data_IF_584464540798
#
_entry.id   IF_584464540798
#
_cell.length_a   1.000
_cell.length_b   1.000
_cell.length_c   1.000
_cell.angle_alpha   90.00
_cell.angle_beta   90.00
_cell.angle_gamma   90.00
#
_symmetry.space_group_name_H-M   'P 1'
#
loop_
_entity.id
_entity.type
_entity.pdbx_description
1 polymer ?
#
# COMPACT_ATOMS: atom_id res chain seq x y z
N UNK A 1 13.19 -8.32 -17.94
CA UNK A 1 13.70 -8.37 -16.60
C UNK A 1 11.85 -8.42 -15.85
N UNK A 2 12.59 -9.53 -14.71
CA UNK A 2 11.42 -9.73 -13.80
C UNK A 2 10.91 -8.63 -12.74
N UNK A 3 9.77 -8.05 -12.84
CA UNK A 3 9.69 -6.56 -12.02
C UNK A 3 8.91 -6.87 -10.48
N UNK A 4 9.92 -6.92 -9.47
CA UNK A 4 8.97 -7.35 -8.20
C UNK A 4 8.08 -6.09 -7.64
N UNK A 5 6.46 -6.76 -7.18
CA UNK A 5 5.97 -6.03 -6.68
C UNK A 5 5.41 -6.40 -5.39
N UNK A 6 4.55 -5.09 -4.74
CA UNK A 6 4.62 -6.10 -3.43
C UNK A 6 2.62 -6.02 -3.15
N UNK A 7 1.69 -6.82 -2.52
CA UNK A 7 0.79 -6.38 -1.93
C UNK A 7 0.97 -5.97 -0.63
N UNK A 8 0.31 -5.21 -0.33
CA UNK A 8 0.58 -4.31 1.13
C UNK A 8 -0.87 -4.02 1.45
N UNK A 9 -1.02 -4.21 2.89
CA UNK A 9 -2.14 -4.16 3.66
C UNK A 9 -2.38 -3.16 4.28
N UNK A 10 -2.83 -1.77 4.57
CA UNK A 10 -2.72 -0.83 5.58
C UNK A 10 -4.19 -0.80 6.89
N UNK A 11 -4.04 -0.64 7.68
CA UNK A 11 -4.90 -0.08 8.95
C UNK A 11 -5.11 1.07 9.12
N UNK A 12 -6.01 1.83 9.17
CA UNK A 12 -6.46 3.12 9.47
C UNK A 12 -6.92 2.91 11.16
N UNK A 13 -5.99 3.10 11.55
CA UNK A 13 -6.08 3.39 13.30
C UNK A 13 -7.34 4.53 13.36
N UNK A 14 -7.69 5.50 12.43
CA UNK A 14 -9.59 6.27 12.87
C UNK A 14 -10.01 5.44 12.84
N UNK A 15 -10.60 4.78 11.66
CA UNK A 15 -11.58 3.85 11.21
C UNK A 15 -11.60 2.33 11.68
N UNK A 16 -10.61 2.03 12.15
CA UNK A 16 -9.91 0.67 11.91
C UNK A 16 -10.17 -0.17 10.56
N UNK A 17 -10.73 0.06 9.60
CA UNK A 17 -10.89 -0.76 7.93
C UNK A 17 -9.12 -0.76 7.64
N UNK A 18 -9.36 -1.59 7.07
CA UNK A 18 -8.24 -1.89 5.99
C UNK A 18 -8.31 -1.65 4.37
N UNK A 19 -7.04 -0.84 4.06
CA UNK A 19 -6.54 -0.59 2.70
C UNK A 19 -5.53 -1.82 1.92
N UNK A 20 -6.27 -2.31 0.64
CA UNK A 20 -4.97 -3.01 0.31
C UNK A 20 -4.82 -2.46 -1.32
N UNK A 21 -3.53 -2.74 -1.44
CA UNK A 21 -2.64 -2.44 -2.66
C UNK A 21 -1.95 -2.87 -3.56
N UNK A 22 -1.56 -2.75 -3.92
CA UNK A 22 0.26 -3.01 -4.94
C UNK A 22 0.84 -1.88 -5.12
N UNK A 23 2.40 -1.97 -4.96
CA UNK A 23 3.18 -0.71 -5.18
C UNK A 23 4.71 -1.76 -5.66
N UNK A 24 5.53 -1.07 -5.98
CA UNK A 24 6.50 -1.12 -6.33
C UNK A 24 8.02 -1.30 -5.40
N UNK A 25 7.13 0.12 -4.27
CA UNK A 25 8.13 0.73 -3.10
C UNK A 25 6.71 0.83 -1.96
N UNK A 26 7.20 0.21 -0.79
CA UNK A 26 5.90 0.40 0.44
C UNK A 26 6.23 1.15 1.26
N UNK A 27 7.32 1.72 1.14
CA UNK A 27 7.81 3.17 2.03
C UNK A 27 7.37 4.00 1.65
N UNK A 28 7.72 4.56 0.08
CA UNK A 28 6.87 5.28 -0.58
C UNK A 28 5.40 5.77 -0.27
N UNK A 29 5.03 4.52 -0.42
CA UNK A 29 3.51 4.51 -0.36
C UNK A 29 2.93 4.34 0.91
N UNK A 30 3.06 4.35 1.75
CA UNK A 30 2.79 4.26 3.25
C UNK A 30 2.79 5.73 3.38
N UNK A 31 3.94 6.69 2.88
CA UNK A 31 4.19 7.92 3.39
C UNK A 31 3.17 8.82 2.55
N UNK A 32 3.09 8.36 1.21
CA UNK A 32 1.79 8.88 0.22
C UNK A 32 0.66 8.69 1.27
N UNK A 33 0.39 7.74 1.53
CA UNK A 33 -1.06 7.59 2.28
C UNK A 33 -1.15 8.71 3.51
N UNK A 34 -0.39 8.43 4.40
CA UNK A 34 0.32 9.01 5.77
C UNK A 34 0.18 10.38 5.54
N UNK A 35 0.35 10.80 4.31
CA UNK A 35 0.78 12.60 3.81
C UNK A 35 -0.72 13.23 3.17
N UNK A 36 -1.86 12.03 3.18
CA UNK A 36 -2.66 12.60 2.34
C UNK A 36 -2.84 12.41 1.03
N UNK A 37 -1.66 12.40 0.45
CA UNK A 37 -1.95 12.23 -1.30
C UNK A 37 -2.66 11.03 -2.09
N UNK A 38 -3.42 10.59 -0.87
CA UNK A 38 -4.07 9.40 -1.77
C UNK A 38 -5.41 9.84 -1.44
N UNK A 39 -6.61 9.80 -2.05
CA UNK A 39 -7.68 10.64 -2.20
C UNK A 39 -8.57 9.49 -1.33
N UNK A 40 -8.57 8.18 -1.71
CA UNK A 40 -9.72 7.29 -1.15
C UNK A 40 -9.33 6.93 0.76
N UNK A 41 -7.77 7.88 0.91
CA UNK A 41 -7.60 7.27 2.22
C UNK A 41 -7.09 8.51 3.13
N UNK A 42 -7.08 9.91 2.39
CA UNK A 42 -6.66 10.67 2.95
C UNK A 42 -7.17 11.28 4.16
N UNK A 43 -8.63 11.36 4.50
CA UNK A 43 -9.85 10.86 5.15
C UNK A 43 -9.67 10.30 6.62
N UNK A 44 -8.79 8.63 6.21
CA UNK A 44 -8.49 7.99 7.29
C UNK A 44 -7.05 7.71 7.82
N UNK A 45 -6.82 9.11 7.40
CA UNK A 45 -5.17 8.78 8.50
C UNK A 45 -5.34 9.24 9.76
N UNK A 46 -4.18 8.29 10.78
CA UNK A 46 -3.19 7.79 10.41
C UNK A 46 -3.78 6.21 9.58
N UNK A 47 -2.96 5.78 8.56
CA UNK A 47 -2.36 4.73 7.78
C UNK A 47 -0.84 3.47 8.56
N UNK A 48 -1.79 2.24 9.34
CA UNK A 48 -0.47 1.82 9.54
C UNK A 48 -0.14 0.21 8.84
N UNK A 49 1.10 0.24 8.08
CA UNK A 49 1.41 -1.17 7.60
C UNK A 49 1.06 -2.52 8.14
N UNK A 50 -0.10 -3.23 8.05
CA UNK A 50 0.21 -4.47 8.98
C UNK A 50 0.94 -5.75 8.10
N UNK A 51 1.12 -5.55 6.85
CA UNK A 51 1.39 -6.66 6.09
C UNK A 51 1.94 -6.52 4.65
N UNK A 52 3.08 -6.54 4.73
CA UNK A 52 3.53 -6.64 2.86
C UNK A 52 3.73 -8.05 2.63
N UNK A 53 3.89 -8.26 1.59
CA UNK A 53 3.84 -9.87 0.92
C UNK A 53 4.36 -9.66 -0.91
N UNK A 54 5.27 -10.13 -1.27
CA UNK A 54 6.11 -10.16 -2.13
C UNK A 54 5.57 -10.76 -3.67
N UNK A 55 5.37 -10.05 -4.79
CA UNK A 55 4.47 -10.60 -6.03
C UNK A 55 5.51 -10.61 -6.77
N UNK A 56 5.83 -12.14 -7.49
CA UNK A 56 6.62 -12.05 -8.72
C UNK A 56 5.58 -11.89 -9.58
N UNK A 57 5.77 -10.61 -10.54
CA UNK A 57 5.36 -10.77 -11.86
C UNK A 57 5.99 -11.38 -13.18
N UNK A 58 5.41 -12.63 -13.49
CA UNK A 58 6.14 -13.15 -14.58
C UNK A 58 5.36 -12.02 -16.14
N UNK A 59 6.43 -11.44 -16.49
CA UNK A 59 6.28 -10.90 -17.65
C UNK A 59 6.11 -11.89 -18.70
N UNK A 60 5.04 -12.24 -19.55
CA UNK A 60 4.31 -12.45 -20.47
C UNK A 60 3.98 -11.97 -21.31
N UNK A 61 5.45 -11.26 -22.35
CA UNK A 61 5.62 -10.80 -23.28
C UNK A 61 5.25 -10.04 -23.94
#
# INVERSE_FOLDING_TARGET
MCSKYFLYVLKSQKDNKHYVGITKDIDFRVNQHNWGKVKSTKARRPLVLIHPSELRVASQF
#
